data_IF_056355023379
#
_entry.id   IF_056355023379
#
_cell.length_a   1.000
_cell.length_b   1.000
_cell.length_c   1.000
_cell.angle_alpha   90.00
_cell.angle_beta   90.00
_cell.angle_gamma   90.00
#
_symmetry.space_group_name_H-M   'P 1'
#
loop_
_entity.id
_entity.type
_entity.pdbx_description
1 polymer ?
#
# COMPACT_ATOMS: atom_id res chain seq x y z
N UNK A 1 -54.28 30.36 -9.09
CA UNK A 1 -53.65 30.01 -9.84
C UNK A 1 -52.03 30.61 -10.13
N UNK A 2 -52.08 31.67 -9.86
CA UNK A 2 -50.67 33.09 -9.89
C UNK A 2 -49.64 32.71 -9.28
N UNK A 3 -50.04 32.08 -7.85
CA UNK A 3 -49.10 31.45 -6.63
C UNK A 3 -48.58 30.09 -6.83
N UNK A 4 -49.44 29.71 -7.42
CA UNK A 4 -48.70 27.81 -7.57
C UNK A 4 -47.38 28.02 -8.83
N UNK A 5 -47.56 29.06 -9.52
CA UNK A 5 -46.60 29.00 -10.86
C UNK A 5 -45.10 29.96 -9.63
N UNK A 6 -45.15 30.65 -8.95
CA UNK A 6 -44.24 31.12 -8.41
C UNK A 6 -43.41 30.20 -7.21
N UNK A 7 -44.73 29.58 -6.72
CA UNK A 7 -43.77 28.22 -5.44
C UNK A 7 -42.94 27.56 -6.46
N UNK A 8 -44.24 27.04 -7.96
CA UNK A 8 -42.86 25.76 -8.57
C UNK A 8 -41.73 26.19 -9.04
N UNK A 9 -41.35 27.79 -9.58
CA UNK A 9 -40.33 28.25 -10.21
C UNK A 9 -39.05 28.22 -9.10
N UNK A 10 -39.75 28.49 -7.84
CA UNK A 10 -39.03 28.40 -6.38
C UNK A 10 -38.46 27.62 -6.06
N UNK A 11 -39.08 26.16 -6.91
CA UNK A 11 -38.65 24.68 -6.39
C UNK A 11 -37.63 24.31 -7.18
N UNK A 12 -38.25 24.42 -8.42
CA UNK A 12 -36.98 24.28 -9.64
C UNK A 12 -35.84 25.03 -9.14
N UNK A 13 -35.68 26.01 -9.24
CA UNK A 13 -34.78 26.72 -9.65
C UNK A 13 -33.95 26.43 -7.86
N UNK A 14 -34.27 26.47 -6.93
CA UNK A 14 -33.88 25.58 -5.64
C UNK A 14 -32.87 24.96 -5.63
N UNK A 15 -34.09 23.39 -6.09
CA UNK A 15 -33.35 22.31 -6.90
C UNK A 15 -32.31 22.11 -7.43
N UNK A 16 -32.48 23.28 -8.83
CA UNK A 16 -31.41 23.36 -9.72
C UNK A 16 -29.90 23.49 -8.88
N UNK A 17 -30.15 24.52 -8.08
CA UNK A 17 -29.20 25.24 -7.32
C UNK A 17 -28.30 24.46 -6.17
N UNK A 18 -29.44 23.47 -5.36
CA UNK A 18 -28.67 22.52 -5.15
C UNK A 18 -27.84 21.67 -5.43
N UNK A 19 -28.40 21.01 -6.47
CA UNK A 19 -27.48 20.14 -7.06
C UNK A 19 -26.42 20.26 -7.94
N UNK A 20 -26.16 21.58 -8.26
CA UNK A 20 -24.92 22.60 -8.94
C UNK A 20 -24.44 22.73 -7.57
N UNK A 21 -24.55 23.11 -6.27
CA UNK A 21 -23.73 23.40 -5.34
C UNK A 21 -23.64 21.87 -4.87
N UNK A 22 -23.81 20.98 -4.88
CA UNK A 22 -23.51 19.23 -4.49
C UNK A 22 -22.41 19.10 -5.45
N UNK A 23 -22.88 19.18 -6.75
CA UNK A 23 -21.91 19.25 -7.82
C UNK A 23 -20.13 20.10 -7.77
N UNK A 24 -20.51 20.81 -7.47
CA UNK A 24 -19.62 21.69 -7.43
C UNK A 24 -18.33 21.64 -6.00
N UNK A 25 -18.85 20.96 -4.87
CA UNK A 25 -17.83 20.37 -3.77
C UNK A 25 -17.17 19.13 -4.46
N UNK A 26 -17.60 18.37 -5.45
CA UNK A 26 -17.12 17.10 -6.22
C UNK A 26 -15.85 17.20 -7.38
N UNK A 27 -16.38 18.51 -8.08
CA UNK A 27 -16.21 19.10 -9.35
C UNK A 27 -15.78 20.12 -9.56
N UNK A 28 -15.09 20.56 -9.81
CA UNK A 28 -14.18 20.62 -11.20
C UNK A 28 -12.61 19.94 -10.11
N UNK A 29 -12.05 18.90 -10.86
CA UNK A 29 -10.83 18.27 -10.63
C UNK A 29 -9.74 19.39 -10.39
N UNK A 30 -9.64 19.91 -11.14
CA UNK A 30 -8.23 21.02 -11.49
C UNK A 30 -9.03 22.33 -11.21
N UNK A 31 -8.13 23.35 -11.16
CA UNK A 31 -8.03 24.79 -11.23
C UNK A 31 -8.84 25.13 -12.11
N UNK A 32 -9.22 25.71 -12.66
CA UNK A 32 -10.00 26.34 -14.43
C UNK A 32 -9.41 27.77 -14.09
N UNK A 33 -9.05 28.12 -15.12
CA UNK A 33 -8.31 29.75 -15.64
C UNK A 33 -9.13 30.05 -16.64
N UNK A 34 -9.56 31.48 -17.09
CA UNK A 34 -10.33 31.51 -17.92
C UNK A 34 -10.03 33.44 -18.58
N UNK A 35 -9.47 33.76 -19.66
CA UNK A 35 -8.20 34.78 -20.00
C UNK A 35 -7.25 35.37 -18.53
N UNK A 36 -6.83 34.41 -17.92
CA UNK A 36 -5.58 34.82 -16.96
C UNK A 36 -6.58 34.53 -15.65
N UNK A 37 -7.80 34.66 -15.09
CA UNK A 37 -8.03 34.84 -14.40
C UNK A 37 -8.46 33.25 -13.48
N UNK A 38 -8.53 33.24 -12.12
CA UNK A 38 -9.20 32.25 -11.73
C UNK A 38 -10.63 32.10 -11.38
N UNK A 39 -11.08 31.10 -11.58
CA UNK A 39 -12.72 30.65 -11.49
C UNK A 39 -12.61 30.45 -10.10
N UNK A 40 -13.72 31.45 -9.41
CA UNK A 40 -14.23 30.61 -7.85
C UNK A 40 -14.91 29.53 -7.46
N UNK A 41 -14.41 28.93 -6.95
CA UNK A 41 -14.71 27.48 -6.49
C UNK A 41 -14.48 26.77 -7.49
N UNK A 42 -13.38 26.89 -7.76
CA UNK A 42 -11.69 25.46 -9.09
C UNK A 42 -10.93 25.68 -7.89
N UNK A 43 -10.27 24.46 -8.09
CA UNK A 43 -10.88 23.31 -7.72
C UNK A 43 -12.03 22.94 -6.94
N UNK A 44 -12.79 21.79 -6.64
CA UNK A 44 -13.92 22.03 -5.71
C UNK A 44 -13.39 21.84 -4.53
N UNK A 45 -13.92 21.81 -3.40
CA UNK A 45 -13.86 21.31 -2.41
C UNK A 45 -12.82 19.94 -1.58
N UNK A 46 -13.34 19.01 -1.85
CA UNK A 46 -12.85 17.51 -2.10
C UNK A 46 -11.77 17.67 -2.26
N UNK A 47 -11.87 17.70 -4.07
CA UNK A 47 -10.56 17.58 -4.47
C UNK A 47 -8.98 17.91 -4.14
N UNK A 48 -9.57 19.45 -3.72
CA UNK A 48 -8.61 20.50 -3.30
C UNK A 48 -7.81 20.16 -2.05
N UNK A 49 -8.92 19.33 -1.04
CA UNK A 49 -8.52 18.58 0.59
C UNK A 49 -8.14 17.18 0.21
N UNK A 50 -8.27 16.77 -1.23
CA UNK A 50 -8.45 15.30 -0.94
C UNK A 50 -7.03 14.54 -0.39
N UNK A 51 -5.89 15.27 0.00
CA UNK A 51 -4.76 14.60 0.38
C UNK A 51 -5.49 14.83 2.01
N UNK A 52 -5.36 15.94 2.70
CA UNK A 52 -5.57 15.74 4.20
C UNK A 52 -6.95 14.38 4.58
N UNK A 53 -8.00 14.08 3.59
CA UNK A 53 -8.89 13.50 3.94
C UNK A 53 -8.65 12.06 3.67
N UNK A 54 -7.59 11.78 3.15
CA UNK A 54 -6.87 10.45 2.56
C UNK A 54 -5.98 10.07 3.39
N UNK A 55 -5.15 11.29 4.48
CA UNK A 55 -4.61 10.86 5.27
C UNK A 55 -5.13 10.94 6.69
N UNK A 56 -6.29 11.02 6.82
CA UNK A 56 -7.49 10.89 8.05
C UNK A 56 -8.17 10.06 8.21
N UNK A 57 -8.40 9.23 6.49
CA UNK A 57 -9.09 8.06 6.30
C UNK A 57 -8.59 6.87 6.45
N UNK A 58 -7.12 6.69 5.99
CA UNK A 58 -5.98 5.82 6.46
C UNK A 58 -5.78 5.42 7.75
N UNK A 59 -5.70 6.81 8.38
CA UNK A 59 -5.56 6.60 10.17
C UNK A 59 -6.38 6.02 10.66
N UNK A 60 -7.65 6.47 9.91
CA UNK A 60 -8.89 5.65 11.14
C UNK A 60 -9.17 4.05 10.41
N UNK A 61 -8.57 3.88 8.89
CA UNK A 61 -9.04 3.05 8.63
C UNK A 61 -7.73 1.47 9.31
N UNK A 62 -6.52 2.39 9.64
CA UNK A 62 -5.78 1.57 9.83
C UNK A 62 -5.75 1.37 11.17
N UNK A 63 -6.39 2.43 11.80
CA UNK A 63 -6.61 2.09 13.54
C UNK A 63 -7.61 1.10 14.17
N UNK A 64 -8.66 1.00 13.01
CA UNK A 64 -10.08 0.62 13.59
C UNK A 64 -10.12 -1.05 12.76
N UNK A 65 -9.88 -0.80 11.37
CA UNK A 65 -9.76 -1.85 10.92
C UNK A 65 -9.07 -2.99 10.46
N UNK A 66 -7.67 -2.56 10.32
CA UNK A 66 -6.33 -3.53 10.22
C UNK A 66 -5.83 -3.41 11.53
N UNK A 67 -6.26 -3.77 12.48
CA UNK A 67 -6.09 -3.98 14.16
C UNK A 67 -5.34 -5.55 13.88
N UNK A 68 -4.50 -5.93 14.60
CA UNK A 68 -3.19 -6.82 14.82
C UNK A 68 -4.72 -7.94 14.92
N UNK A 69 -5.31 -7.83 15.93
CA UNK A 69 -6.39 -8.95 15.71
C UNK A 69 -6.84 -9.24 14.42
N UNK A 70 -7.52 -8.31 13.60
CA UNK A 70 -8.73 -8.48 12.66
C UNK A 70 -8.02 -9.37 11.65
N UNK A 71 -6.42 -9.02 11.32
CA UNK A 71 -5.78 -8.82 10.46
C UNK A 71 -4.95 -10.31 10.60
N UNK A 72 -4.73 -10.70 11.93
CA UNK A 72 -4.08 -12.58 12.29
C UNK A 72 -5.50 -13.20 12.26
N UNK A 73 -6.49 -12.56 12.30
CA UNK A 73 -7.91 -13.85 12.73
C UNK A 73 -8.16 -13.76 10.82
N UNK A 74 -8.27 -12.80 10.39
CA UNK A 74 -8.49 -12.81 8.68
C UNK A 74 -6.98 -13.60 7.84
N UNK A 75 -6.40 -13.75 8.43
CA UNK A 75 -4.80 -14.52 7.62
C UNK A 75 -4.94 -15.99 8.55
N UNK A 76 -5.58 -16.40 9.45
CA UNK A 76 -5.96 -17.69 9.99
C UNK A 76 -6.89 -19.08 9.41
N UNK A 77 -7.34 -18.15 9.15
CA UNK A 77 -8.48 -18.47 7.44
C UNK A 77 -7.83 -19.42 6.54
N UNK A 78 -8.52 -20.76 6.66
CA UNK A 78 -8.18 -22.16 6.15
C UNK A 78 -7.89 -21.28 4.18
N UNK A 79 -8.88 -20.79 3.89
CA UNK A 79 -8.93 -20.48 2.74
C UNK A 79 -7.53 -19.45 2.15
N UNK A 80 -7.58 -18.41 3.45
CA UNK A 80 -6.03 -17.57 3.22
C UNK A 80 -4.69 -18.09 2.85
N UNK A 81 -4.39 -19.03 3.87
CA UNK A 81 -3.38 -19.74 4.17
C UNK A 81 -3.40 -20.96 2.90
N UNK A 82 -4.17 -21.46 2.45
CA UNK A 82 -4.47 -22.70 1.53
C UNK A 82 -3.82 -21.92 0.14
N UNK A 83 -4.48 -20.60 -0.02
CA UNK A 83 -4.02 -19.80 -0.96
C UNK A 83 -2.68 -19.60 -0.99
N UNK A 84 -1.90 -18.92 0.31
CA UNK A 84 -0.81 -18.65 0.19
C UNK A 84 0.21 -19.60 0.64
N UNK A 85 -0.27 -20.55 0.27
CA UNK A 85 0.89 -21.90 0.13
C UNK A 85 0.97 -21.89 -0.95
N UNK A 86 -0.31 -22.09 -2.02
CA UNK A 86 -0.16 -22.42 -3.11
C UNK A 86 0.52 -21.66 -4.40
N UNK A 87 0.20 -20.27 -3.98
CA UNK A 87 1.06 -18.80 -4.70
C UNK A 87 2.48 -19.53 -4.24
N UNK A 88 3.05 -19.43 -2.56
CA UNK A 88 4.61 -20.08 -2.62
C UNK A 88 5.06 -21.66 -3.24
N UNK A 89 4.06 -22.30 -3.22
CA UNK A 89 4.22 -23.58 -3.82
C UNK A 89 4.84 -23.44 -5.02
N UNK A 90 3.86 -22.57 -5.94
CA UNK A 90 3.77 -21.91 -7.60
C UNK A 90 4.79 -21.42 -7.65
N UNK A 91 5.19 -20.67 -7.15
CA UNK A 91 6.31 -19.72 -7.06
C UNK A 91 7.92 -20.10 -6.88
N UNK A 92 7.84 -21.09 -5.94
CA UNK A 92 9.05 -22.00 -5.71
C UNK A 92 9.40 -22.90 -6.78
N UNK A 93 8.66 -23.67 -7.22
CA UNK A 93 8.03 -24.30 -8.52
C UNK A 93 8.77 -23.83 -9.85
N UNK A 94 7.98 -22.39 -9.75
CA UNK A 94 9.05 -22.38 -11.32
C UNK A 94 10.21 -21.27 -11.38
N UNK A 95 10.89 -21.47 -9.88
CA UNK A 95 11.91 -20.95 -9.62
C UNK A 95 13.01 -21.93 -10.00
N UNK A 96 12.57 -23.15 -9.23
CA UNK A 96 13.40 -24.28 -9.29
C UNK A 96 12.63 -25.20 -10.85
N UNK A 97 12.55 -25.13 -11.54
CA UNK A 97 12.20 -25.64 -12.72
C UNK A 97 12.00 -24.80 -13.96
N UNK A 98 12.20 -23.42 -14.05
CA UNK A 98 12.28 -22.52 -14.52
C UNK A 98 14.06 -22.27 -14.80
N UNK A 99 14.41 -22.36 -15.74
CA UNK A 99 15.92 -22.30 -16.20
C UNK A 99 16.89 -21.22 -15.95
N UNK A 100 16.19 -20.25 -15.10
CA UNK A 100 17.02 -19.33 -14.09
C UNK A 100 17.58 -19.37 -13.14
N UNK A 101 19.01 -19.97 -12.66
CA UNK A 101 19.15 -20.25 -11.06
C UNK A 101 19.17 -19.21 -10.66
N UNK A 102 18.95 -19.45 -9.39
CA UNK A 102 18.38 -18.46 -8.08
C UNK A 102 19.66 -17.52 -8.05
N UNK A 103 20.48 -17.65 -8.85
CA UNK A 103 22.02 -16.38 -9.49
C UNK A 103 20.58 -14.80 -9.89
N UNK A 104 19.58 -15.55 -10.87
CA UNK A 104 19.14 -13.93 -11.35
C UNK A 104 18.19 -13.58 -10.65
N UNK A 105 17.29 -14.17 -9.81
CA UNK A 105 16.18 -13.88 -9.21
C UNK A 105 16.71 -13.28 -7.63
N UNK A 106 17.78 -13.63 -7.49
CA UNK A 106 18.61 -12.50 -6.17
C UNK A 106 18.98 -11.17 -6.81
N UNK A 107 19.55 -11.16 -7.74
CA UNK A 107 19.96 -9.94 -8.68
C UNK A 107 18.56 -9.21 -9.81
N UNK A 108 16.91 -9.87 -9.61
CA UNK A 108 16.26 -8.77 -9.57
C UNK A 108 15.68 -8.34 -8.39
N UNK A 109 15.77 -9.08 -7.27
CA UNK A 109 15.62 -8.81 -5.51
C UNK A 109 16.45 -7.74 -5.63
N UNK A 110 17.56 -8.51 -5.58
CA UNK A 110 18.36 -7.26 -5.05
C UNK A 110 19.06 -5.76 -6.12
N UNK A 111 18.53 -5.87 -7.01
CA UNK A 111 18.69 -4.69 -7.78
C UNK A 111 19.45 -3.24 -8.02
N UNK A 112 20.28 -2.79 -6.90
CA UNK A 112 20.88 -2.13 -6.62
C UNK A 112 21.73 -1.79 -5.72
N UNK A 113 22.76 -3.09 -5.21
CA UNK A 113 23.48 -2.83 -4.07
C UNK A 113 24.83 -4.09 -3.91
N UNK A 114 25.29 -4.27 -5.59
CA UNK A 114 26.03 -5.33 -6.15
C UNK A 114 27.68 -4.99 -5.51
N UNK A 115 28.19 -6.50 -4.62
CA UNK A 115 28.80 -6.40 -4.17
C UNK A 115 29.45 -6.12 -2.79
N UNK A 116 29.19 -5.24 -2.13
CA UNK A 116 29.62 -4.91 -1.06
C UNK A 116 28.74 -5.43 0.52
N UNK A 117 27.60 -6.03 -0.30
CA UNK A 117 26.82 -6.46 0.76
C UNK A 117 27.18 -8.03 0.89
N UNK A 118 26.88 -8.65 -0.34
CA UNK A 118 27.86 -10.19 -0.09
C UNK A 118 29.08 -10.65 0.27
N UNK A 119 29.96 -9.57 0.12
CA UNK A 119 31.10 -9.25 0.87
C UNK A 119 31.07 -9.61 2.55
N UNK A 120 30.45 -8.73 3.06
CA UNK A 120 29.41 -8.69 4.32
C UNK A 120 29.03 -9.81 5.02
N UNK A 121 28.32 -9.96 4.33
CA UNK A 121 27.58 -11.45 4.25
C UNK A 121 28.47 -12.83 4.74
N UNK A 122 29.25 -13.07 3.32
CA UNK A 122 29.90 -14.02 3.39
C UNK A 122 30.98 -13.57 4.39
N UNK A 123 31.19 -12.24 5.05
CA UNK A 123 32.55 -12.67 6.40
C UNK A 123 31.79 -12.63 7.78
N UNK A 124 30.15 -12.28 7.72
CA UNK A 124 29.51 -12.71 8.98
C UNK A 124 29.59 -14.23 9.26
N UNK A 125 29.08 -14.75 7.58
CA UNK A 125 28.75 -16.17 8.36
C UNK A 125 29.84 -16.65 7.94
N UNK A 126 31.05 -16.32 7.98
CA UNK A 126 32.06 -17.38 8.14
C UNK A 126 32.97 -17.18 9.69
N UNK A 127 32.24 -15.68 10.15
CA UNK A 127 32.95 -15.57 11.35
C UNK A 127 31.96 -16.25 12.61
N UNK A 128 30.33 -16.29 11.91
CA UNK A 128 29.39 -17.23 12.71
C UNK A 128 29.62 -18.57 12.83
N UNK A 129 29.72 -18.94 11.48
CA UNK A 129 30.34 -20.46 11.50
C UNK A 129 31.66 -20.74 12.25
N UNK A 130 32.85 -19.57 12.29
CA UNK A 130 33.77 -20.06 12.70
C UNK A 130 33.45 -19.77 14.44
N UNK A 131 32.47 -19.34 15.11
CA UNK A 131 32.64 -19.08 16.37
C UNK A 131 31.50 -20.35 16.63
N UNK A 132 30.99 -20.80 15.78
CA UNK A 132 30.19 -22.35 15.99
C UNK A 132 31.32 -23.56 16.61
N UNK A 133 32.10 -23.78 14.85
CA UNK A 133 32.97 -24.31 14.96
C UNK A 133 33.83 -24.46 15.97
N UNK A 134 34.56 -23.20 16.66
CA UNK A 134 35.17 -23.00 17.95
C UNK A 134 34.86 -23.43 18.75
N UNK A 135 33.44 -23.25 19.06
CA UNK A 135 32.55 -23.58 20.42
C UNK A 135 32.71 -25.21 20.33
N UNK A 136 32.37 -25.63 19.44
CA UNK A 136 32.19 -27.07 19.33
C UNK A 136 33.51 -27.67 19.55
N UNK A 137 35.14 -27.55 19.03
CA UNK A 137 36.05 -28.25 19.20
C UNK A 137 36.40 -27.56 20.19
N UNK A 138 36.09 -26.51 21.02
CA UNK A 138 36.90 -26.35 22.41
C UNK A 138 36.29 -27.38 23.71
N UNK A 139 35.24 -27.80 23.38
CA UNK A 139 34.22 -29.09 24.37
C UNK A 139 35.08 -30.29 23.87
N UNK A 140 35.96 -30.39 23.00
CA UNK A 140 36.92 -31.91 22.79
C UNK A 140 38.25 -31.77 22.75
N UNK A 141 38.97 -30.67 23.49
CA UNK A 141 40.27 -30.59 23.93
C UNK A 141 40.79 -30.65 25.39
N UNK A 142 39.24 -30.14 26.57
CA UNK A 142 39.61 -29.73 27.61
C UNK A 142 38.61 -31.14 28.80
N UNK A 143 38.78 -32.56 27.83
CA UNK A 143 38.41 -33.44 28.85
C UNK A 143 39.47 -34.95 28.58
N UNK A 144 40.51 -34.92 29.13
CA UNK A 144 40.77 -36.34 29.37
C UNK A 144 39.99 -37.15 29.62
#
# INVERSE_FOLDING_TARGET
MKYLISILIGAIIGYLTNWLAIKMLFRPYEEKRIFNIKIPFTPGLIPKERYRISKSVGKAVGEHLLTEETLTKSLERKEVKDKVYEIITDKIDKVFNGEKPIGELTKKIFKENNDQVILNYEDKLSKALMKYVKKKNLKKKVMP
#
